data_IF_281791145953
#
_entry.id   IF_281791145953
#
_cell.length_a   1.000
_cell.length_b   1.000
_cell.length_c   1.000
_cell.angle_alpha   90.00
_cell.angle_beta   90.00
_cell.angle_gamma   90.00
#
_symmetry.space_group_name_H-M   'P 1'
#
loop_
_entity.id
_entity.type
_entity.pdbx_description
1 polymer ?
#
# COMPACT_ATOMS: atom_id res chain seq x y z
N UNK A 1 5.52 -13.66 1.90
CA UNK A 1 5.73 -12.45 1.51
C UNK A 1 5.56 -11.25 2.13
N UNK A 2 6.75 -10.48 2.71
CA UNK A 2 6.30 -9.66 3.56
C UNK A 2 6.65 -8.22 3.00
N UNK A 3 5.37 -7.57 3.53
CA UNK A 3 5.33 -6.25 3.16
C UNK A 3 5.82 -5.07 3.56
N UNK A 4 6.50 -3.86 3.22
CA UNK A 4 7.31 -2.94 4.21
C UNK A 4 6.12 -2.02 3.88
N UNK A 5 5.41 -1.44 4.76
CA UNK A 5 4.52 -0.52 5.64
C UNK A 5 4.57 0.46 5.91
N UNK A 6 4.34 1.77 5.67
CA UNK A 6 4.43 3.33 6.67
C UNK A 6 3.03 3.79 6.92
N UNK A 7 2.77 4.26 7.99
CA UNK A 7 1.71 5.09 8.63
C UNK A 7 1.91 6.61 8.87
N UNK A 8 0.63 7.19 7.86
CA UNK A 8 1.44 8.75 7.81
C UNK A 8 0.23 8.95 8.77
N UNK A 9 0.24 9.78 9.47
CA UNK A 9 -0.46 10.16 10.43
C UNK A 9 -0.01 11.01 11.72
N UNK A 10 -1.20 12.45 12.15
CA UNK A 10 -0.27 12.82 13.20
C UNK A 10 -1.04 12.54 14.27
N UNK A 11 -2.10 11.93 14.21
CA UNK A 11 -3.18 11.34 15.50
C UNK A 11 -2.37 9.71 16.12
N UNK A 12 -1.80 9.80 17.04
CA UNK A 12 -0.85 8.68 17.91
C UNK A 12 -1.84 7.95 18.20
N UNK A 13 -2.99 7.99 18.98
CA UNK A 13 -4.10 7.01 18.87
C UNK A 13 -4.33 6.23 17.62
N UNK A 14 -4.56 6.13 16.26
CA UNK A 14 -4.78 5.11 15.51
C UNK A 14 -3.31 4.66 14.92
N UNK A 15 -2.18 5.39 15.06
CA UNK A 15 -1.31 4.89 15.18
C UNK A 15 -0.54 3.74 15.56
N UNK A 16 -0.77 4.08 17.24
CA UNK A 16 -0.65 3.35 18.38
C UNK A 16 -1.64 1.78 18.01
N UNK A 17 -2.73 2.13 17.35
CA UNK A 17 -4.34 0.56 17.26
C UNK A 17 -3.85 0.26 15.79
N UNK A 18 -3.50 0.69 14.87
CA UNK A 18 -2.63 -0.09 13.41
C UNK A 18 -1.19 -0.84 14.26
N UNK A 19 -0.78 0.09 14.90
CA UNK A 19 0.57 -1.21 15.00
C UNK A 19 0.29 -2.22 16.04
N UNK A 20 -1.04 -2.36 16.98
CA UNK A 20 -1.54 -3.11 17.65
C UNK A 20 -1.88 -4.45 16.92
N UNK A 21 -2.64 -3.93 15.54
CA UNK A 21 -3.22 -4.67 14.46
C UNK A 21 -2.25 -5.43 13.96
N UNK A 22 -1.21 -4.83 13.33
CA UNK A 22 -0.28 -4.92 12.62
C UNK A 22 0.58 -6.26 13.11
N UNK A 23 0.34 -5.85 14.57
CA UNK A 23 1.69 -6.95 15.38
C UNK A 23 0.56 -8.50 15.45
N UNK A 24 -0.38 -8.18 14.82
CA UNK A 24 -0.60 -9.76 14.90
C UNK A 24 -0.78 -10.32 13.16
N UNK A 25 0.05 -9.62 12.56
CA UNK A 25 -0.17 -9.37 11.01
C UNK A 25 1.06 -10.24 10.44
N UNK A 26 1.40 -10.96 10.22
CA UNK A 26 2.62 -11.37 9.85
C UNK A 26 3.54 -10.92 8.79
N UNK A 27 2.61 -11.13 7.50
CA UNK A 27 2.69 -10.75 6.19
C UNK A 27 3.04 -9.00 6.50
N UNK A 28 3.05 -8.20 7.30
CA UNK A 28 3.18 -6.90 6.87
C UNK A 28 4.52 -6.36 8.34
N UNK A 29 5.32 -5.48 7.51
CA UNK A 29 6.65 -5.57 8.68
C UNK A 29 6.12 -3.67 8.28
N UNK A 30 6.12 -3.08 9.72
CA UNK A 30 6.08 -1.89 9.89
C UNK A 30 7.36 -1.07 10.19
N UNK A 31 7.46 -0.26 8.93
CA UNK A 31 8.86 0.05 8.42
C UNK A 31 8.97 1.77 9.06
N UNK A 32 8.49 2.18 9.20
CA UNK A 32 8.51 3.27 9.76
C UNK A 32 6.69 4.15 9.82
N UNK A 33 6.41 4.89 11.10
CA UNK A 33 5.23 5.75 11.29
C UNK A 33 5.64 7.45 11.09
N UNK A 34 4.75 7.95 10.75
CA UNK A 34 5.73 9.64 10.55
C UNK A 34 4.29 10.53 11.31
N UNK A 35 4.22 11.65 11.14
CA UNK A 35 3.28 12.66 11.47
C UNK A 35 2.93 13.41 10.46
N UNK A 36 3.68 13.78 9.26
CA UNK A 36 3.37 14.53 8.13
C UNK A 36 4.36 14.13 7.21
N UNK A 37 4.03 14.62 5.76
CA UNK A 37 4.76 14.31 4.82
C UNK A 37 5.85 14.16 4.31
N UNK A 38 6.76 15.73 5.37
CA UNK A 38 8.42 15.67 4.53
C UNK A 38 8.81 14.36 5.61
N UNK A 39 8.52 13.83 7.01
CA UNK A 39 8.89 12.87 7.26
C UNK A 39 8.53 11.30 6.37
N UNK A 40 7.67 11.29 5.94
CA UNK A 40 7.12 10.49 4.71
C UNK A 40 8.07 10.24 3.66
N UNK A 41 8.27 11.49 3.39
CA UNK A 41 9.43 11.36 1.82
C UNK A 41 10.50 10.78 2.55
N UNK A 42 11.23 10.74 3.20
CA UNK A 42 12.62 10.55 3.67
C UNK A 42 12.19 8.97 3.90
N UNK A 43 11.64 8.68 4.75
CA UNK A 43 11.10 7.24 4.37
C UNK A 43 11.27 6.55 3.34
N UNK A 44 10.21 7.10 2.18
CA UNK A 44 10.49 6.80 0.93
C UNK A 44 11.70 6.27 0.33
N UNK A 45 12.87 7.30 0.45
CA UNK A 45 13.91 7.83 0.06
C UNK A 45 15.01 6.90 0.69
N UNK A 46 14.52 6.08 1.72
CA UNK A 46 15.33 5.26 2.57
C UNK A 46 15.20 3.73 2.39
N UNK A 47 13.54 3.56 2.18
CA UNK A 47 13.28 2.18 2.14
C UNK A 47 12.24 1.92 1.15
N UNK A 48 12.25 0.75 0.84
CA UNK A 48 11.18 0.11 -0.60
C UNK A 48 10.03 -0.22 0.33
N UNK A 49 9.26 0.93 -0.29
CA UNK A 49 7.94 0.66 0.85
C UNK A 49 6.63 -0.05 -0.50
N UNK A 50 6.01 -0.71 0.08
CA UNK A 50 4.73 -2.01 -0.51
C UNK A 50 3.12 -1.39 -0.34
N UNK A 51 3.59 -0.88 1.24
CA UNK A 51 1.91 -0.25 1.75
C UNK A 51 2.34 0.83 2.50
N UNK A 52 0.44 1.37 2.31
CA UNK A 52 1.16 2.81 3.12
C UNK A 52 -0.29 2.97 3.08
N UNK A 53 -0.29 3.45 5.04
CA UNK A 53 -1.71 3.92 5.21
C UNK A 53 -1.39 5.26 5.90
N UNK A 54 -2.53 6.05 5.07
CA UNK A 54 -2.55 7.70 4.72
C UNK A 54 -3.68 8.36 5.54
N UNK A 55 -3.58 9.65 6.35
CA UNK A 55 -4.58 10.22 6.46
C UNK A 55 -4.79 11.23 5.50
N UNK A 56 -6.29 11.27 5.53
CA UNK A 56 -6.54 12.33 4.40
C UNK A 56 -6.11 13.69 4.40
N UNK A 57 -6.00 13.64 5.85
CA UNK A 57 -5.84 15.37 6.35
C UNK A 57 -4.27 15.64 6.99
N UNK A 58 -3.51 15.71 5.89
CA UNK A 58 -1.82 16.39 6.39
C UNK A 58 -1.95 17.62 5.99
N UNK A 59 -0.75 18.07 7.41
CA UNK A 59 -0.77 19.78 7.66
C UNK A 59 -0.36 20.17 6.12
N UNK A 60 0.35 19.37 5.39
CA UNK A 60 1.16 20.55 4.58
C UNK A 60 0.57 20.16 3.21
N UNK A 61 0.11 18.92 2.82
CA UNK A 61 -1.13 18.86 1.78
C UNK A 61 -2.27 17.55 2.08
N UNK A 62 -2.67 17.34 0.87
CA UNK A 62 -3.64 15.73 1.58
C UNK A 62 -3.14 14.81 1.37
N UNK A 63 -4.06 13.90 1.81
CA UNK A 63 -2.94 12.54 1.70
C UNK A 63 -3.27 11.90 0.20
N UNK A 64 -4.35 12.49 -0.50
CA UNK A 64 -4.07 11.85 -2.03
C UNK A 64 -3.15 12.88 -3.00
N UNK A 65 -2.89 14.08 -2.24
CA UNK A 65 -1.42 14.84 -2.96
C UNK A 65 -0.43 13.94 -2.95
N UNK A 66 -0.20 13.58 -1.13
CA UNK A 66 1.29 12.77 -0.86
C UNK A 66 1.00 10.72 -1.79
N UNK A 67 -0.11 10.60 -1.91
CA UNK A 67 -0.05 9.37 -2.79
C UNK A 67 0.61 9.23 -3.99
N UNK A 68 0.47 10.21 -4.65
CA UNK A 68 1.00 10.62 -6.09
C UNK A 68 2.89 10.45 -5.98
N UNK A 69 3.41 10.29 -4.31
CA UNK A 69 4.79 10.30 -4.60
C UNK A 69 5.06 8.61 -3.97
N UNK A 70 4.11 8.10 -3.59
CA UNK A 70 4.50 7.06 -3.40
C UNK A 70 5.18 6.13 -4.73
N UNK A 71 6.04 5.01 -4.86
CA UNK A 71 6.15 4.16 -5.55
C UNK A 71 4.96 3.87 -6.55
N UNK A 72 4.90 3.58 -7.71
CA UNK A 72 4.14 3.16 -8.28
C UNK A 72 3.16 1.90 -8.22
N UNK A 73 3.51 0.81 -7.97
CA UNK A 73 2.52 -0.11 -7.42
C UNK A 73 2.71 -0.61 -5.57
N UNK A 74 2.91 0.59 -5.29
CA UNK A 74 2.67 0.77 -3.94
C UNK A 74 0.81 0.52 -3.52
N UNK A 75 0.68 -0.26 -2.50
CA UNK A 75 -0.61 -0.22 -2.54
C UNK A 75 -1.21 0.80 -1.13
N UNK A 76 -2.40 1.52 -1.37
CA UNK A 76 -2.74 2.64 -0.54
C UNK A 76 -4.11 2.45 0.29
N UNK A 77 -3.90 2.59 1.33
CA UNK A 77 -5.50 2.96 2.03
C UNK A 77 -5.34 4.03 2.82
N UNK A 78 -6.36 4.61 2.33
CA UNK A 78 -6.69 5.99 3.27
C UNK A 78 -7.34 5.90 4.33
N UNK A 79 -6.86 6.87 5.55
CA UNK A 79 -7.81 7.41 6.63
C UNK A 79 -8.35 8.26 6.51
N UNK A 80 -9.22 8.70 7.75
CA UNK A 80 -10.23 9.94 7.95
C UNK A 80 -11.05 9.52 9.10
N UNK A 81 -11.76 10.43 9.65
CA UNK A 81 -12.61 10.54 11.01
C UNK A 81 -13.92 11.36 10.74
N UNK A 82 -13.34 12.05 9.20
CA UNK A 82 -14.12 12.55 8.18
C UNK A 82 -15.07 11.49 6.95
N UNK A 83 -16.33 11.06 7.50
CA UNK A 83 -16.70 10.73 6.32
C UNK A 83 -16.91 11.12 4.94
N UNK A 84 -17.34 12.24 4.87
CA UNK A 84 -17.47 13.22 3.65
C UNK A 84 -16.20 13.14 2.73
N UNK A 85 -14.85 12.74 3.58
CA UNK A 85 -13.78 12.68 2.51
C UNK A 85 -13.26 11.94 1.95
N UNK A 86 -14.70 10.40 2.31
CA UNK A 86 -14.13 8.75 2.17
C UNK A 86 -13.96 9.04 0.27
N UNK A 87 -15.00 9.85 -0.41
CA UNK A 87 -14.98 9.85 -2.05
C UNK A 87 -13.69 10.16 -2.39
N UNK A 88 -12.96 11.00 -1.77
CA UNK A 88 -11.67 11.53 -2.18
C UNK A 88 -10.91 10.35 -2.51
N UNK A 89 -10.63 9.17 -1.51
CA UNK A 89 -9.88 8.30 -1.23
C UNK A 89 -10.26 7.54 -2.39
N UNK A 90 -11.23 6.99 -2.27
CA UNK A 90 -11.88 5.89 -3.72
C UNK A 90 -11.14 6.53 -4.62
N UNK A 91 -11.69 7.51 -5.07
CA UNK A 91 -11.35 8.81 -6.58
C UNK A 91 -9.55 7.75 -6.74
N UNK A 92 -8.97 8.11 -6.01
CA UNK A 92 -7.24 8.15 -6.05
C UNK A 92 -6.96 6.05 -6.26
N UNK A 93 -7.63 5.66 -6.58
CA UNK A 93 -7.53 4.33 -6.60
C UNK A 93 -6.70 3.57 -5.64
N UNK A 94 -7.27 3.87 -4.33
CA UNK A 94 -7.01 3.11 -3.06
C UNK A 94 -7.78 2.37 -2.87
N UNK A 95 -7.22 0.97 -2.01
CA UNK A 95 -8.09 -0.36 -1.72
C UNK A 95 -9.11 -0.06 -0.55
N UNK A 96 -8.82 0.78 -0.07
CA UNK A 96 -9.75 1.33 0.87
C UNK A 96 -9.99 2.26 1.68
N UNK A 97 -10.84 3.39 2.36
CA UNK A 97 -10.75 4.50 3.06
C UNK A 97 -11.45 4.16 4.13
N UNK A 98 -10.57 4.29 5.45
CA UNK A 98 -11.09 3.20 6.76
C UNK A 98 -11.51 4.63 7.69
N UNK A 99 -12.93 4.67 8.29
CA UNK A 99 -13.56 5.72 8.87
C UNK A 99 -12.65 5.25 10.55
N UNK A 100 -11.85 6.24 11.08
CA UNK A 100 -11.52 6.11 12.57
C UNK A 100 -12.79 6.39 13.56
N UNK A 101 -12.81 5.62 14.44
CA UNK A 101 -11.74 5.01 15.12
C UNK A 101 -11.78 3.67 13.93
N UNK A 102 -10.51 2.99 13.84
CA UNK A 102 -10.07 1.73 12.76
C UNK A 102 -10.67 0.43 13.67
N UNK A 103 -11.51 -0.52 13.34
CA UNK A 103 -12.01 -1.47 13.76
C UNK A 103 -11.09 -2.89 13.65
N UNK A 104 -11.02 -3.42 14.28
CA UNK A 104 -9.93 -4.83 13.91
C UNK A 104 -10.26 -5.47 12.43
N UNK A 105 -12.41 -5.50 12.32
CA UNK A 105 -12.65 -6.61 11.62
C UNK A 105 -12.05 -5.35 10.23
N UNK A 106 -12.50 -4.25 10.08
CA UNK A 106 -12.16 -3.37 9.27
C UNK A 106 -10.49 -3.37 8.38
N UNK A 107 -9.65 -3.30 9.65
CA UNK A 107 -8.34 -3.55 8.97
C UNK A 107 -8.05 -4.82 8.57
N UNK A 108 -8.38 -5.95 9.34
CA UNK A 108 -9.02 -7.40 8.44
C UNK A 108 -8.97 -7.58 7.52
N UNK A 109 -10.45 -7.14 6.86
CA UNK A 109 -10.69 -7.26 5.64
C UNK A 109 -10.02 -5.97 4.98
N UNK A 110 -9.62 -5.12 4.94
CA UNK A 110 -8.34 -4.40 4.10
C UNK A 110 -7.63 -5.32 3.57
N UNK A 111 -6.59 -5.95 4.86
CA UNK A 111 -5.26 -6.83 4.46
C UNK A 111 -5.44 -8.30 3.79
N UNK A 112 -6.79 -8.37 4.07
CA UNK A 112 -7.42 -9.56 3.10
C UNK A 112 -7.19 -9.57 1.46
N UNK A 113 -7.76 -8.37 1.56
CA UNK A 113 -7.77 -7.52 -0.22
C UNK A 113 -6.54 -7.00 -0.62
N UNK A 114 -5.73 -6.76 0.44
CA UNK A 114 -4.02 -6.42 0.14
C UNK A 114 -3.26 -7.62 -0.64
N UNK A 115 -3.97 -8.35 0.25
CA UNK A 115 -3.11 -9.80 -0.03
C UNK A 115 -3.79 -10.38 -1.38
N UNK A 116 -4.67 -10.20 -1.58
CA UNK A 116 -5.52 -11.06 -2.65
C UNK A 116 -4.53 -9.81 -4.17
N UNK A 117 -4.47 -8.82 -3.86
CA UNK A 117 -3.60 -8.02 -5.15
C UNK A 117 -2.18 -8.15 -5.21
N UNK A 118 -1.54 -8.79 -4.00
CA UNK A 118 -0.02 -9.02 -3.45
C UNK A 118 0.14 -10.98 -4.68
N UNK A 119 -0.87 -11.68 -4.29
CA UNK A 119 -1.37 -12.77 -5.06
C UNK A 119 -1.36 -12.71 -6.55
N UNK A 120 -2.08 -11.58 -6.89
CA UNK A 120 -2.62 -11.48 -8.53
C UNK A 120 -1.36 -10.59 -9.16
N UNK A 121 -0.58 -9.82 -8.43
CA UNK A 121 0.58 -9.51 -9.03
C UNK A 121 1.60 -10.71 -9.05
N UNK A 122 2.04 -11.07 -8.62
CA UNK A 122 2.51 -12.42 -8.43
C UNK A 122 2.73 -13.42 -9.48
N UNK A 123 1.51 -13.73 -9.65
CA UNK A 123 0.94 -14.61 -10.74
C UNK A 123 1.42 -13.99 -11.94
N UNK A 124 0.84 -12.98 -12.63
CA UNK A 124 1.03 -11.61 -13.42
C UNK A 124 2.64 -11.99 -13.50
N UNK A 125 3.45 -11.79 -12.59
CA UNK A 125 5.09 -11.50 -12.77
C UNK A 125 5.88 -13.14 -13.37
N UNK A 126 4.79 -13.95 -12.77
CA UNK A 126 5.53 -15.37 -13.56
C UNK A 126 4.50 -16.04 -14.62
N UNK A 127 3.55 -15.71 -14.87
CA UNK A 127 2.96 -15.53 -16.49
C UNK A 127 4.07 -14.94 -17.24
N UNK A 128 4.51 -13.84 -17.16
CA UNK A 128 5.37 -13.19 -17.77
C UNK A 128 6.86 -13.74 -17.85
N UNK A 129 7.39 -14.03 -16.75
CA UNK A 129 8.95 -14.59 -16.77
C UNK A 129 8.63 -16.08 -17.18
N UNK A 130 7.34 -16.81 -17.18
CA UNK A 130 7.06 -18.52 -17.89
C UNK A 130 7.48 -17.85 -19.59
N UNK A 131 6.80 -17.22 -19.91
CA UNK A 131 6.43 -16.97 -21.35
C UNK A 131 7.62 -15.96 -21.71
N UNK A 132 8.79 -15.31 -21.52
CA UNK A 132 9.76 -14.68 -21.32
C UNK A 132 11.13 -16.06 -21.62
N UNK A 133 10.67 -16.81 -20.53
CA UNK A 133 11.49 -18.24 -20.72
C UNK A 133 11.53 -19.01 -21.87
N UNK A 134 10.00 -19.28 -22.53
CA UNK A 134 9.50 -20.16 -23.40
C UNK A 134 10.02 -19.79 -24.68
N UNK A 135 9.96 -18.04 -24.74
CA UNK A 135 10.40 -17.58 -26.10
C UNK A 135 12.18 -17.80 -26.13
N UNK A 136 12.48 -17.25 -25.49
CA UNK A 136 14.47 -17.60 -25.20
C UNK A 136 14.44 -19.26 -25.35
N UNK A 137 13.95 -20.06 -24.97
CA UNK A 137 13.85 -21.28 -25.86
C UNK A 137 14.18 -22.00 -27.14
N UNK A 138 12.86 -21.11 -27.65
CA UNK A 138 12.73 -21.24 -29.06
C UNK A 138 13.18 -20.04 -29.83
N UNK A 139 13.84 -19.25 -29.18
CA UNK A 139 14.26 -17.82 -29.91
C UNK A 139 14.91 -18.32 -31.54
N UNK A 140 15.42 -19.25 -31.35
CA UNK A 140 15.95 -19.72 -32.72
C UNK A 140 15.38 -20.13 -33.98
N UNK A 141 14.20 -20.63 -33.58
CA UNK A 141 13.05 -21.08 -34.38
C UNK A 141 11.72 -19.74 -34.73
N UNK A 142 11.18 -19.07 -33.43
CA UNK A 142 10.10 -18.84 -33.53
C UNK A 142 10.55 -17.25 -33.51
N UNK A 143 11.49 -16.66 -32.92
CA UNK A 143 11.82 -15.29 -32.71
C UNK A 143 10.49 -14.60 -32.34
N UNK A 144 9.94 -14.94 -31.61
CA UNK A 144 8.10 -14.30 -30.95
C UNK A 144 8.56 -12.65 -30.03
N UNK A 145 7.67 -12.12 -30.22
CA UNK A 145 7.89 -10.47 -29.55
C UNK A 145 7.03 -10.84 -28.83
N UNK A 146 7.29 -10.11 -27.69
CA UNK A 146 6.17 -10.34 -26.89
C UNK A 146 6.09 -8.85 -26.16
#
# INVERSE_FOLDING_TARGET
MELNCIIIDDDQQTVETLKSYMADTPCVKLTGSCSNAVEAIRLLQQNDIQLAFINLRLQEMSGVEFSSMLPRNAIKIFMTDDRSLGIEGYKADAVDCLLKPISKTAFIEDMHKVHEICEREEEIHELKKDRFLFVKSDYKVLRLDF
#
